data_IF_617186209966
#
_entry.id   IF_617186209966
#
_cell.length_a   1.000
_cell.length_b   1.000
_cell.length_c   1.000
_cell.angle_alpha   90.00
_cell.angle_beta   90.00
_cell.angle_gamma   90.00
#
_symmetry.space_group_name_H-M   'P 1'
#
loop_
_entity.id
_entity.type
_entity.pdbx_description
1 polymer ?
#
# COMPACT_ATOMS: atom_id res chain seq x y z
N UNK A 1 6.96 -5.73 -13.82
CA UNK A 1 7.96 -5.17 -12.76
C UNK A 1 6.91 -4.17 -12.00
N UNK A 2 7.10 -4.26 -10.63
CA UNK A 2 5.99 -3.29 -9.45
C UNK A 2 6.92 -1.80 -9.41
N UNK A 3 7.99 -1.96 -9.26
CA UNK A 3 8.52 -0.63 -8.77
C UNK A 3 10.10 -0.32 -9.26
N UNK A 4 10.04 -0.49 -10.13
CA UNK A 4 11.17 0.33 -11.68
C UNK A 4 10.73 2.31 -11.03
N UNK A 5 11.54 2.50 -10.22
CA UNK A 5 11.57 4.00 -10.24
C UNK A 5 11.75 3.95 -8.53
N UNK A 6 11.71 3.41 -7.41
CA UNK A 6 11.74 3.52 -5.82
C UNK A 6 10.20 2.97 -4.87
N UNK A 7 10.79 3.16 -3.65
CA UNK A 7 9.50 2.57 -2.81
C UNK A 7 8.98 3.70 -1.83
N UNK A 8 7.76 4.14 -1.82
CA UNK A 8 7.41 4.89 -0.51
C UNK A 8 8.62 4.45 0.98
N UNK A 9 9.23 4.92 1.44
CA UNK A 9 9.76 4.74 2.90
C UNK A 9 8.66 4.31 3.71
N UNK A 10 9.49 3.08 4.56
CA UNK A 10 8.95 2.31 5.69
C UNK A 10 7.80 1.72 4.60
N UNK A 11 7.80 1.66 3.60
CA UNK A 11 6.52 0.67 3.07
C UNK A 11 7.17 -0.61 2.77
N UNK A 12 6.00 -2.00 2.76
CA UNK A 12 6.56 -3.29 2.28
C UNK A 12 6.18 -3.44 1.46
N UNK A 13 6.61 -4.23 0.54
CA UNK A 13 6.55 -5.05 -0.86
C UNK A 13 5.45 -5.61 -0.48
N UNK A 14 4.70 -6.38 -0.97
CA UNK A 14 3.68 -7.55 -0.69
C UNK A 14 3.47 -8.24 -2.32
N UNK A 15 3.65 -9.46 -2.67
CA UNK A 15 3.33 -9.80 -3.97
C UNK A 15 1.97 -10.22 -4.06
N UNK A 16 1.48 -9.43 -5.15
CA UNK A 16 0.31 -9.00 -5.35
C UNK A 16 -0.17 -10.50 -6.13
N UNK A 17 0.41 -11.24 -6.38
CA UNK A 17 -0.09 -13.24 -6.63
C UNK A 17 -0.58 -13.54 -5.10
N UNK A 18 0.25 -13.66 -4.18
CA UNK A 18 -0.04 -14.36 -2.97
C UNK A 18 -0.39 -13.52 -2.03
N UNK A 19 -1.15 -12.07 -2.20
CA UNK A 19 -1.53 -11.09 -1.11
C UNK A 19 -3.13 -11.48 -0.39
N UNK A 20 -3.95 -12.13 -1.94
CA UNK A 20 -5.61 -12.53 -0.80
C UNK A 20 -5.36 -13.63 0.00
N UNK A 21 -4.72 -14.78 -0.49
CA UNK A 21 -4.65 -15.86 0.79
C UNK A 21 -3.79 -15.26 2.07
N UNK A 22 -3.07 -14.16 2.22
CA UNK A 22 -2.01 -14.12 3.26
C UNK A 22 -3.10 -12.98 4.16
N UNK A 23 -3.99 -12.68 3.60
CA UNK A 23 -4.84 -11.48 4.36
C UNK A 23 -5.23 -11.79 5.97
N UNK A 24 -5.31 -13.11 6.41
CA UNK A 24 -6.15 -13.16 7.58
C UNK A 24 -4.16 -13.42 8.53
N UNK A 25 -3.61 -13.39 8.07
CA UNK A 25 -1.24 -13.40 8.50
C UNK A 25 -1.73 -12.08 8.66
N UNK A 26 -1.85 -11.23 7.82
CA UNK A 26 -1.07 -10.04 7.64
C UNK A 26 -2.22 -9.15 8.85
N UNK A 27 -3.59 -9.15 8.65
CA UNK A 27 -4.15 -9.15 10.11
C UNK A 27 -3.88 -9.18 11.33
N UNK A 28 -3.81 -10.71 11.56
CA UNK A 28 -3.20 -10.81 12.64
C UNK A 28 -1.35 -9.67 13.21
N UNK A 29 -0.95 -10.21 12.40
CA UNK A 29 0.75 -8.96 12.37
C UNK A 29 0.24 -7.56 12.64
N UNK A 30 -0.75 -7.29 12.19
CA UNK A 30 -0.77 -5.32 12.12
C UNK A 30 -1.80 -5.47 13.80
N UNK A 31 -2.57 -6.23 14.10
CA UNK A 31 -3.30 -6.18 15.20
C UNK A 31 -2.36 -6.00 16.55
N UNK A 32 -1.30 -7.00 16.48
CA UNK A 32 -0.17 -7.28 17.78
C UNK A 32 0.64 -6.21 17.03
N UNK A 33 0.83 -5.50 16.21
CA UNK A 33 1.62 -4.57 15.93
C UNK A 33 1.25 -3.30 16.24
N UNK A 34 -0.46 -2.91 16.54
CA UNK A 34 -0.78 -2.19 17.26
C UNK A 34 -1.25 -1.46 15.86
N UNK A 35 -1.27 -1.44 14.87
CA UNK A 35 -2.04 -0.99 13.52
C UNK A 35 -3.28 -0.35 13.62
N UNK A 36 -3.14 0.88 13.47
CA UNK A 36 -4.69 1.37 13.07
C UNK A 36 -5.45 1.72 11.41
N UNK A 37 -4.06 2.01 10.89
CA UNK A 37 -4.33 2.34 9.45
C UNK A 37 -3.10 1.69 8.51
N UNK A 38 -4.20 0.57 7.82
CA UNK A 38 -2.78 0.41 6.48
C UNK A 38 -3.53 1.04 4.95
N UNK A 39 -2.32 1.39 4.76
CA UNK A 39 -2.08 2.00 3.31
C UNK A 39 -1.50 1.36 2.47
N UNK A 40 -2.95 0.97 1.11
CA UNK A 40 -2.44 0.31 0.09
C UNK A 40 -2.12 1.35 -1.24
N UNK A 41 -1.13 1.05 -1.68
CA UNK A 41 -0.61 1.79 -3.33
C UNK A 41 -0.22 0.61 -3.93
N UNK A 42 -0.40 0.58 -5.77
CA UNK A 42 0.47 0.60 -6.63
C UNK A 42 0.71 1.66 -7.38
N UNK A 43 1.57 1.75 -8.40
CA UNK A 43 1.77 2.75 -9.09
C UNK A 43 1.03 3.50 -9.38
N UNK A 44 -0.42 3.59 -9.59
CA UNK A 44 -1.67 4.56 -10.01
C UNK A 44 -2.35 4.16 -9.29
N UNK A 45 -2.72 3.34 -8.17
CA UNK A 45 -3.83 2.81 -7.24
C UNK A 45 -5.09 2.42 -7.61
N UNK A 46 -5.37 2.47 -9.32
CA UNK A 46 -6.47 2.01 -10.15
C UNK A 46 -7.04 0.78 -10.56
N UNK A 47 -6.30 -0.04 -9.77
CA UNK A 47 -6.21 -1.52 -9.93
C UNK A 47 -5.93 -2.67 -8.70
N UNK A 48 -4.27 -2.69 -8.53
CA UNK A 48 -3.94 -3.68 -7.27
C UNK A 48 -4.01 -2.72 -6.20
N UNK A 49 -3.56 -1.65 -5.64
CA UNK A 49 -3.56 -1.12 -4.37
C UNK A 49 -5.45 -0.88 -3.96
N UNK A 50 -6.44 -0.62 -4.78
CA UNK A 50 -7.88 -0.51 -4.73
C UNK A 50 -7.88 -2.11 -4.78
N UNK A 51 -8.38 -3.19 -5.46
CA UNK A 51 -8.47 -4.43 -4.54
C UNK A 51 -7.69 -5.10 -3.53
N UNK A 52 -6.83 -4.57 -3.25
CA UNK A 52 -5.81 -5.16 -2.05
C UNK A 52 -6.53 -4.68 -0.92
N UNK A 53 -6.45 -2.99 -0.93
CA UNK A 53 -7.38 -2.42 0.16
C UNK A 53 -9.34 -2.68 0.45
N UNK A 54 -9.95 -3.54 -0.51
CA UNK A 54 -11.30 -4.00 -0.91
C UNK A 54 -11.10 -5.57 0.28
N UNK A 55 -10.16 -6.15 -0.03
CA UNK A 55 -10.18 -7.37 0.25
C UNK A 55 -9.88 -7.87 1.86
N UNK A 56 -9.03 -6.41 2.06
CA UNK A 56 -8.67 -6.45 3.69
C UNK A 56 -9.64 -5.65 4.29
N UNK A 57 -10.43 -4.83 3.89
CA UNK A 57 -11.57 -3.78 4.17
C UNK A 57 -12.49 -5.04 4.85
N UNK A 58 -12.82 -5.69 3.54
CA UNK A 58 -13.78 -6.87 4.08
C UNK A 58 -13.91 -8.20 4.98
N UNK A 59 -12.13 -8.41 5.09
CA UNK A 59 -11.92 -9.47 6.35
C UNK A 59 -12.05 -8.55 7.46
N UNK A 60 -11.99 -7.02 7.28
CA UNK A 60 -11.78 -6.07 9.15
C UNK A 60 -13.80 -6.40 9.59
N UNK A 61 -14.39 -6.19 8.33
CA UNK A 61 -15.61 -6.29 8.52
C UNK A 61 -15.68 -7.93 9.22
N UNK A 62 -15.83 -8.51 8.37
CA UNK A 62 -15.86 -10.34 8.82
C UNK A 62 -15.48 -10.25 10.31
N UNK A 63 -14.33 -9.82 10.48
CA UNK A 63 -13.61 -9.51 12.83
C UNK A 63 -14.45 -8.86 12.98
N UNK A 64 -15.40 -7.87 12.25
CA UNK A 64 -15.72 -6.97 13.69
C UNK A 64 -15.02 -6.00 13.97
N UNK A 65 -14.06 -5.49 13.62
CA UNK A 65 -12.68 -5.04 13.86
C UNK A 65 -12.85 -3.29 12.67
N UNK A 66 -13.69 -2.77 13.58
CA UNK A 66 -13.71 -1.19 13.69
C UNK A 66 -12.62 -0.08 14.20
N UNK A 67 -12.08 -0.64 14.39
CA UNK A 67 -10.35 0.50 15.28
C UNK A 67 -9.21 0.27 14.13
N UNK A 68 -9.04 -0.29 13.17
CA UNK A 68 -8.50 -0.87 11.98
C UNK A 68 -8.73 -0.19 10.86
N UNK A 69 -8.29 0.54 9.94
CA UNK A 69 -8.95 0.79 8.48
C UNK A 69 -8.33 0.82 7.71
N UNK A 70 -8.96 0.22 6.35
CA UNK A 70 -8.15 0.04 5.18
C UNK A 70 -8.29 0.83 4.03
N UNK A 71 -7.20 1.50 3.49
CA UNK A 71 -7.51 2.84 2.76
C UNK A 71 -6.63 2.62 1.47
N UNK A 72 -6.73 3.41 0.51
CA UNK A 72 -6.03 3.78 -0.67
C UNK A 72 -5.70 5.34 -0.67
N UNK A 73 -3.67 4.63 -0.81
CA UNK A 73 -3.45 5.93 -1.47
C UNK A 73 -3.38 6.60 -2.93
N UNK A 74 -4.73 7.52 -3.07
CA UNK A 74 -5.06 8.13 -3.94
C UNK A 74 -3.37 8.68 -4.61
N UNK A 75 -4.17 8.02 -6.32
CA UNK A 75 -2.82 8.42 -7.87
C UNK A 75 -1.33 7.44 -7.41
N UNK A 76 -1.33 6.72 -6.24
CA UNK A 76 -0.32 5.27 -5.77
C UNK A 76 0.58 5.75 -6.17
N UNK A 77 1.88 5.52 -5.92
CA UNK A 77 3.64 6.07 -5.88
C UNK A 77 3.72 7.07 -7.02
N UNK A 78 2.95 6.95 -8.76
CA UNK A 78 3.19 8.08 -9.45
C UNK A 78 2.72 9.33 -8.93
N UNK A 79 1.27 8.83 -8.08
CA UNK A 79 0.38 10.38 -7.57
C UNK A 79 1.68 11.07 -6.51
N UNK A 80 2.29 10.25 -5.70
CA UNK A 80 3.20 10.66 -5.02
C UNK A 80 4.52 11.60 -5.50
N UNK A 81 5.23 10.60 -6.68
CA UNK A 81 5.91 11.47 -7.00
C UNK A 81 5.84 13.04 -7.75
N UNK A 82 4.32 13.14 -8.51
CA UNK A 82 4.05 14.38 -9.23
C UNK A 82 3.88 14.95 -8.20
N UNK A 83 3.53 15.23 -6.68
CA UNK A 83 3.62 16.09 -5.43
C UNK A 83 4.48 16.91 -5.28
N UNK A 84 5.84 16.23 -6.08
CA UNK A 84 7.42 17.21 -5.70
C UNK A 84 7.94 17.03 -5.02
N UNK A 85 9.48 17.31 -4.77
CA UNK A 85 10.58 17.12 -4.37
C UNK A 85 10.23 16.99 -2.63
N UNK A 86 9.33 17.39 -2.08
CA UNK A 86 8.63 16.88 -1.20
C UNK A 86 8.94 15.39 -0.52
N UNK A 87 8.08 15.48 -1.92
CA UNK A 87 7.29 13.91 -1.67
C UNK A 87 8.26 12.79 -2.09
N UNK A 88 9.19 13.80 -3.23
CA UNK A 88 10.24 12.60 -3.81
C UNK A 88 11.48 12.55 -2.86
N UNK A 89 11.63 13.27 -1.42
CA UNK A 89 12.66 13.11 -0.58
C UNK A 89 12.17 11.67 0.33
N UNK A 90 10.65 11.31 0.34
CA UNK A 90 10.34 9.88 0.68
C UNK A 90 10.31 8.50 0.01
N UNK A 91 10.84 8.58 -1.14
CA UNK A 91 11.44 7.55 -2.03
C UNK A 91 12.43 7.02 -1.58
N UNK A 92 12.45 5.67 -1.47
CA UNK A 92 13.51 4.85 -0.90
C UNK A 92 13.81 4.46 -2.80
N UNK A 93 15.70 4.58 -2.90
CA UNK A 93 16.10 4.13 -4.16
C UNK A 93 15.34 4.72 -5.37
N UNK A 94 15.20 6.13 -5.16
CA UNK A 94 14.47 7.05 -6.39
C UNK A 94 15.77 7.20 -7.80
N UNK A 95 14.64 6.79 -8.80
CA UNK A 95 15.40 6.35 -10.29
C UNK A 95 14.46 7.82 -10.85
N UNK A 96 15.13 9.02 -11.22
CA UNK A 96 14.13 10.08 -12.26
C UNK A 96 14.15 9.58 -13.10
N UNK A 97 14.79 8.75 -13.75
CA UNK A 97 14.62 8.09 -15.15
C UNK A 97 13.24 7.43 -15.83
N UNK A 98 12.59 6.58 -14.09
CA UNK A 98 11.55 5.55 -14.40
C UNK A 98 9.97 6.79 -13.83
N UNK A 99 10.28 7.58 -14.09
CA UNK A 99 8.62 8.31 -13.71
C UNK A 99 8.68 9.49 -14.72
N UNK A 100 8.96 9.22 -15.93
CA UNK A 100 8.58 9.96 -17.20
C UNK A 100 7.14 9.55 -18.12
#
# INVERSE_FOLDING_TARGET
TGGEGGTIRGSINLPAQTLYPSIPTLYSLFQAAGVSTVIWYCGSSRGRGTRAAGWFNDYLVDQKDDKMRSVVLFGGIRGWVAAGEEYISYVDEYDPAKWD
#
